data_IF_891102111156
#
_entry.id   IF_891102111156
#
_cell.length_a   1.000
_cell.length_b   1.000
_cell.length_c   1.000
_cell.angle_alpha   90.00
_cell.angle_beta   90.00
_cell.angle_gamma   90.00
#
_symmetry.space_group_name_H-M   'P 1'
#
loop_
_entity.id
_entity.type
_entity.pdbx_description
1 polymer ?
2 non-polymer ?
3 non-polymer ?
4 water ?
#
# COMPACT_ATOMS: atom_id res chain seq x y z
N UNK A 1 -21.16 3.91 8.83
CA UNK A 1 -20.90 2.48 8.41
C UNK A 1 -20.45 2.52 6.93
N UNK A 2 -20.08 1.38 6.36
CA UNK A 2 -19.64 1.38 4.97
C UNK A 2 -20.66 0.62 4.18
N UNK A 3 -21.19 1.21 3.11
CA UNK A 3 -22.17 0.49 2.30
C UNK A 3 -21.49 -0.63 1.50
N UNK A 4 -22.32 -1.58 1.03
CA UNK A 4 -21.85 -2.71 0.25
C UNK A 4 -21.21 -2.22 -1.08
N UNK A 5 -21.76 -1.16 -1.66
CA UNK A 5 -21.21 -0.58 -2.89
C UNK A 5 -19.88 0.08 -2.61
N UNK A 6 -19.72 0.71 -1.43
CA UNK A 6 -18.48 1.38 -1.09
C UNK A 6 -17.43 0.31 -0.78
N UNK A 7 -17.86 -0.79 -0.13
CA UNK A 7 -16.92 -1.85 0.21
C UNK A 7 -16.34 -2.54 -1.06
N UNK A 8 -17.21 -2.75 -2.05
CA UNK A 8 -16.81 -3.34 -3.32
C UNK A 8 -15.74 -2.40 -3.91
N UNK A 9 -15.95 -1.08 -3.85
CA UNK A 9 -15.00 -0.15 -4.39
C UNK A 9 -13.68 -0.24 -3.68
N UNK A 10 -13.73 -0.35 -2.37
CA UNK A 10 -12.52 -0.42 -1.59
C UNK A 10 -11.72 -1.67 -1.88
N UNK A 11 -12.41 -2.78 -1.93
CA UNK A 11 -11.72 -4.04 -2.14
C UNK A 11 -11.32 -4.37 -3.56
N UNK A 12 -12.01 -3.80 -4.54
CA UNK A 12 -11.75 -4.22 -5.90
C UNK A 12 -11.43 -3.17 -6.92
N UNK A 13 -11.54 -1.90 -6.60
CA UNK A 13 -11.30 -0.93 -7.63
C UNK A 13 -9.96 -0.25 -7.56
N UNK A 14 -9.19 -0.27 -8.65
CA UNK A 14 -7.94 0.51 -8.74
C UNK A 14 -7.73 0.95 -10.20
N UNK A 15 -8.57 1.88 -10.69
CA UNK A 15 -8.49 2.37 -12.07
C UNK A 15 -7.15 3.04 -12.33
N UNK A 16 -6.54 2.77 -13.47
CA UNK A 16 -5.25 3.39 -13.74
C UNK A 16 -4.62 2.63 -14.87
N UNK A 17 -3.76 3.28 -15.65
CA UNK A 17 -3.13 2.61 -16.78
C UNK A 17 -1.84 1.86 -16.48
N UNK A 18 -1.22 2.15 -15.33
CA UNK A 18 -0.02 1.45 -14.86
C UNK A 18 -0.11 1.49 -13.32
N UNK A 19 -1.06 0.70 -12.80
CA UNK A 19 -1.33 0.60 -11.38
C UNK A 19 -0.11 0.28 -10.51
N UNK A 20 0.81 -0.54 -11.00
CA UNK A 20 1.98 -0.93 -10.23
C UNK A 20 3.26 -0.08 -10.48
N UNK A 21 3.09 1.00 -11.22
CA UNK A 21 4.18 1.92 -11.51
C UNK A 21 4.82 2.39 -10.19
N UNK A 22 6.13 2.65 -10.23
CA UNK A 22 6.86 3.11 -9.05
C UNK A 22 6.37 4.48 -8.59
N UNK A 23 5.73 5.23 -9.47
CA UNK A 23 5.24 6.53 -9.09
C UNK A 23 4.04 6.42 -8.11
N UNK A 24 3.43 5.26 -8.01
CA UNK A 24 2.31 5.08 -7.06
C UNK A 24 2.74 4.59 -5.67
N UNK A 25 4.02 4.22 -5.51
CA UNK A 25 4.54 3.67 -4.28
C UNK A 25 4.17 4.46 -3.02
N UNK A 26 4.50 5.76 -3.00
CA UNK A 26 4.22 6.57 -1.82
C UNK A 26 2.77 6.57 -1.43
N UNK A 27 1.90 6.71 -2.41
CA UNK A 27 0.46 6.68 -2.14
C UNK A 27 0.06 5.39 -1.44
N UNK A 28 0.54 4.27 -1.95
CA UNK A 28 0.18 2.99 -1.38
C UNK A 28 0.85 2.73 -0.04
N UNK A 29 2.11 3.09 0.08
CA UNK A 29 2.86 2.90 1.32
C UNK A 29 2.39 3.78 2.47
N UNK A 30 2.14 5.08 2.22
CA UNK A 30 1.68 6.00 3.26
C UNK A 30 0.35 5.52 3.81
N UNK A 31 -0.47 4.95 2.93
CA UNK A 31 -1.76 4.41 3.27
C UNK A 31 -1.56 3.13 4.09
N UNK A 32 -0.81 2.19 3.56
CA UNK A 32 -0.56 0.93 4.22
C UNK A 32 0.05 1.07 5.63
N UNK A 33 1.05 1.92 5.77
CA UNK A 33 1.76 2.13 7.03
C UNK A 33 1.05 3.13 7.97
N UNK A 34 -0.20 3.44 7.65
CA UNK A 34 -1.06 4.32 8.46
C UNK A 34 -0.58 5.72 8.78
N UNK A 35 -0.09 6.44 7.77
CA UNK A 35 0.38 7.83 7.98
C UNK A 35 -0.61 8.82 7.36
N UNK A 36 -1.77 8.30 7.05
CA UNK A 36 -2.85 9.09 6.49
C UNK A 36 -4.12 8.94 7.37
N UNK A 37 -3.93 8.87 8.69
CA UNK A 37 -5.05 8.71 9.62
C UNK A 37 -5.48 10.02 10.23
N UNK A 38 -6.61 10.52 9.76
CA UNK A 38 -7.13 11.79 10.24
C UNK A 38 -6.43 13.00 9.62
N UNK A 39 -5.32 12.77 8.90
CA UNK A 39 -4.54 13.86 8.27
C UNK A 39 -3.48 13.21 7.38
N UNK A 40 -2.85 13.99 6.53
CA UNK A 40 -1.82 13.45 5.66
C UNK A 40 -0.51 13.89 6.21
N UNK A 41 0.37 12.93 6.56
CA UNK A 41 1.71 13.29 7.03
C UNK A 41 2.31 13.97 5.79
N UNK A 42 2.80 15.21 5.92
CA UNK A 42 3.37 15.92 4.76
C UNK A 42 4.61 15.34 4.07
N UNK A 43 5.55 14.78 4.83
CA UNK A 43 6.78 14.22 4.25
C UNK A 43 7.20 13.02 5.08
N UNK A 44 7.69 12.00 4.41
CA UNK A 44 8.15 10.80 5.07
C UNK A 44 9.13 10.07 4.19
N UNK A 45 10.20 9.57 4.77
CA UNK A 45 11.18 8.82 4.01
C UNK A 45 11.20 7.32 4.38
N UNK A 46 11.23 6.43 3.36
CA UNK A 46 11.35 4.96 3.54
C UNK A 46 12.79 4.60 3.19
N UNK A 47 13.41 3.71 3.96
CA UNK A 47 14.78 3.29 3.80
C UNK A 47 14.69 1.86 3.37
N UNK A 48 15.38 1.50 2.29
CA UNK A 48 15.29 0.15 1.77
C UNK A 48 16.51 -0.68 2.10
N UNK A 49 17.18 -0.37 3.21
CA UNK A 49 18.35 -1.11 3.67
C UNK A 49 17.92 -2.05 4.81
N UNK A 50 18.72 -3.05 5.17
CA UNK A 50 18.35 -3.95 6.25
C UNK A 50 18.28 -3.18 7.56
N UNK A 51 17.41 -3.63 8.45
CA UNK A 51 17.24 -2.98 9.74
C UNK A 51 18.57 -2.93 10.49
N UNK A 52 19.42 -3.93 10.27
CA UNK A 52 20.72 -4.02 10.93
C UNK A 52 21.61 -2.87 10.52
N UNK A 53 21.58 -2.52 9.24
CA UNK A 53 22.41 -1.41 8.79
C UNK A 53 21.92 -0.08 9.34
N UNK A 54 20.61 0.09 9.40
CA UNK A 54 20.00 1.33 9.90
C UNK A 54 20.24 1.46 11.42
N UNK A 55 20.09 0.36 12.16
CA UNK A 55 20.35 0.44 13.60
C UNK A 55 21.81 0.83 13.89
N UNK A 56 22.72 0.36 13.03
CA UNK A 56 24.15 0.62 13.19
C UNK A 56 24.48 2.10 13.05
N UNK A 57 23.58 2.87 12.46
CA UNK A 57 23.82 4.30 12.29
C UNK A 57 23.92 4.93 13.66
N UNK A 58 23.22 4.39 14.63
CA UNK A 58 23.29 4.97 15.95
C UNK A 58 24.70 4.97 16.57
N UNK A 59 25.62 4.20 15.99
CA UNK A 59 26.99 4.18 16.51
C UNK A 59 27.97 4.80 15.51
N UNK A 60 27.45 5.62 14.59
CA UNK A 60 28.29 6.26 13.60
C UNK A 60 28.53 7.75 13.91
N UNK A 61 28.58 8.58 12.88
CA UNK A 61 28.84 10.02 13.07
C UNK A 61 27.77 10.79 13.83
N UNK A 62 28.15 11.33 14.97
CA UNK A 62 27.23 12.06 15.80
C UNK A 62 27.11 13.46 15.25
N UNK A 63 25.88 13.90 14.98
CA UNK A 63 25.61 15.24 14.44
C UNK A 63 24.48 15.91 15.19
N UNK A 64 24.25 17.17 14.86
CA UNK A 64 23.21 17.95 15.49
C UNK A 64 21.92 17.76 14.70
N UNK A 65 20.81 17.61 15.41
CA UNK A 65 19.51 17.43 14.76
C UNK A 65 19.00 18.79 14.30
N UNK A 66 18.04 18.77 13.37
CA UNK A 66 17.43 19.99 12.84
C UNK A 66 16.85 20.84 13.99
N UNK A 67 16.42 20.16 15.06
CA UNK A 67 15.80 20.78 16.27
C UNK A 67 16.74 21.26 17.42
N UNK A 68 18.04 21.20 17.20
CA UNK A 68 18.96 21.65 18.25
C UNK A 68 19.51 20.54 19.09
N UNK A 69 18.75 19.45 19.23
CA UNK A 69 19.23 18.33 20.03
C UNK A 69 20.44 17.67 19.36
N UNK A 70 21.31 17.05 20.15
CA UNK A 70 22.51 16.42 19.62
C UNK A 70 22.51 14.89 19.63
N UNK A 71 21.32 14.26 19.64
CA UNK A 71 21.22 12.80 19.62
C UNK A 71 20.94 12.24 18.22
N UNK A 72 21.46 12.93 17.19
CA UNK A 72 21.31 12.51 15.81
C UNK A 72 22.60 11.94 15.28
N UNK A 73 22.45 11.00 14.36
CA UNK A 73 23.58 10.28 13.78
C UNK A 73 23.44 10.22 12.28
N UNK A 74 24.56 10.37 11.57
CA UNK A 74 24.55 10.29 10.12
C UNK A 74 25.28 9.04 9.63
N UNK A 75 24.69 8.34 8.66
CA UNK A 75 25.29 7.10 8.13
C UNK A 75 26.61 7.34 7.41
N UNK A 76 27.57 6.43 7.61
CA UNK A 76 28.84 6.56 6.94
C UNK A 76 28.68 6.34 5.41
N UNK A 77 27.81 5.40 5.01
CA UNK A 77 27.54 5.13 3.58
C UNK A 77 26.22 5.75 3.14
N UNK A 78 26.00 5.77 1.84
CA UNK A 78 24.74 6.28 1.30
C UNK A 78 23.82 5.08 1.38
N UNK A 79 22.52 5.33 1.31
CA UNK A 79 21.51 4.28 1.37
C UNK A 79 20.42 4.58 0.36
N UNK A 80 19.75 3.53 -0.08
CA UNK A 80 18.66 3.66 -1.03
C UNK A 80 17.46 4.06 -0.22
N UNK A 81 16.89 5.23 -0.52
CA UNK A 81 15.74 5.73 0.20
C UNK A 81 14.71 6.28 -0.77
N UNK A 82 13.43 6.33 -0.34
CA UNK A 82 12.34 6.88 -1.16
C UNK A 82 11.73 8.01 -0.34
N UNK A 83 11.76 9.22 -0.91
CA UNK A 83 11.18 10.38 -0.31
C UNK A 83 9.75 10.45 -0.81
N UNK A 84 8.82 10.66 0.11
CA UNK A 84 7.38 10.73 -0.19
C UNK A 84 6.99 12.09 0.33
N UNK A 85 6.49 12.91 -0.56
CA UNK A 85 6.14 14.27 -0.21
C UNK A 85 4.78 14.57 -0.79
N UNK A 86 3.87 15.10 0.02
CA UNK A 86 2.51 15.47 -0.40
C UNK A 86 2.55 16.38 -1.64
N UNK A 87 1.65 16.17 -2.60
CA UNK A 87 1.62 17.01 -3.79
C UNK A 87 0.84 18.34 -3.50
N UNK A 88 0.88 19.28 -4.44
CA UNK A 88 0.18 20.54 -4.20
C UNK A 88 -1.30 20.43 -3.84
N UNK A 89 -1.98 19.53 -4.53
CA UNK A 89 -3.40 19.32 -4.32
C UNK A 89 -3.76 18.26 -3.26
N UNK A 90 -2.77 17.71 -2.59
CA UNK A 90 -3.04 16.71 -1.57
C UNK A 90 -3.94 17.31 -0.51
N UNK A 91 -5.09 16.70 -0.24
CA UNK A 91 -5.95 17.20 0.83
C UNK A 91 -6.78 16.11 1.47
N UNK A 92 -6.59 15.92 2.77
CA UNK A 92 -7.31 14.89 3.53
C UNK A 92 -8.80 14.96 3.27
N UNK A 93 -9.47 13.81 3.06
CA UNK A 93 -9.00 12.42 3.02
C UNK A 93 -8.40 11.96 1.67
N UNK A 94 -8.16 12.91 0.77
CA UNK A 94 -7.55 12.57 -0.52
C UNK A 94 -6.05 12.96 -0.52
N UNK A 95 -5.28 12.24 0.29
CA UNK A 95 -3.83 12.46 0.39
C UNK A 95 -3.16 11.99 -0.90
N UNK A 96 -2.22 12.77 -1.39
CA UNK A 96 -1.54 12.44 -2.64
C UNK A 96 -0.06 12.68 -2.41
N UNK A 97 0.78 11.81 -2.95
CA UNK A 97 2.23 11.92 -2.73
C UNK A 97 3.07 11.77 -3.97
N UNK A 98 4.19 12.48 -4.00
CA UNK A 98 5.13 12.36 -5.08
C UNK A 98 6.20 11.41 -4.52
N UNK A 99 6.66 10.46 -5.34
CA UNK A 99 7.66 9.49 -4.98
C UNK A 99 8.98 9.90 -5.63
N UNK A 100 10.03 10.01 -4.83
CA UNK A 100 11.35 10.36 -5.34
C UNK A 100 12.33 9.32 -4.82
N UNK A 101 13.00 8.61 -5.72
CA UNK A 101 13.96 7.59 -5.31
C UNK A 101 15.37 8.17 -5.37
N UNK A 102 16.09 8.17 -4.26
CA UNK A 102 17.43 8.73 -4.25
C UNK A 102 18.36 7.87 -3.45
N UNK A 103 19.66 8.18 -3.48
CA UNK A 103 20.70 7.45 -2.73
C UNK A 103 21.45 8.48 -1.93
N UNK A 104 21.22 8.57 -0.63
CA UNK A 104 21.84 9.61 0.19
C UNK A 104 22.21 9.09 1.57
N UNK A 105 22.91 9.90 2.33
CA UNK A 105 23.27 9.53 3.70
C UNK A 105 22.05 9.87 4.51
N UNK A 106 21.74 9.09 5.54
CA UNK A 106 20.55 9.41 6.39
C UNK A 106 20.97 9.91 7.76
N UNK A 107 20.18 10.80 8.30
CA UNK A 107 20.41 11.31 9.64
C UNK A 107 19.16 10.91 10.47
N UNK A 108 19.37 10.12 11.52
CA UNK A 108 18.28 9.70 12.38
C UNK A 108 18.58 10.12 13.80
N UNK A 109 17.54 10.25 14.62
CA UNK A 109 17.69 10.59 16.03
C UNK A 109 17.62 9.24 16.72
N UNK A 110 18.56 8.99 17.64
CA UNK A 110 18.62 7.71 18.38
C UNK A 110 18.26 7.86 19.87
N UNK A 111 17.59 6.88 20.43
CA UNK A 111 17.23 6.99 21.83
C UNK A 111 17.10 5.61 22.43
N UNK A 112 17.02 5.55 23.76
CA UNK A 112 16.89 4.29 24.42
C UNK A 112 18.22 3.63 24.66
N UNK A 113 18.14 2.48 25.31
CA UNK A 113 19.31 1.69 25.64
C UNK A 113 18.95 0.20 25.54
N UNK A 114 19.59 -0.52 24.60
CA UNK A 114 20.61 -0.04 23.64
C UNK A 114 20.04 1.02 22.67
N UNK A 115 20.93 1.86 22.15
CA UNK A 115 20.53 2.93 21.23
C UNK A 115 19.95 2.49 19.84
N UNK A 116 18.72 2.90 19.51
CA UNK A 116 18.11 2.52 18.21
C UNK A 116 17.43 3.76 17.59
N UNK A 117 17.22 3.78 16.23
CA UNK A 117 16.57 4.94 15.56
C UNK A 117 15.13 5.19 16.07
N UNK A 118 14.79 6.45 16.34
CA UNK A 118 13.46 6.74 16.84
C UNK A 118 12.79 7.84 16.03
N UNK A 119 13.52 8.47 15.12
CA UNK A 119 12.97 9.53 14.29
C UNK A 119 13.88 9.72 13.09
N UNK A 120 13.28 9.99 11.93
CA UNK A 120 14.05 10.27 10.73
C UNK A 120 14.18 11.81 10.66
N UNK A 121 15.41 12.29 10.64
CA UNK A 121 15.66 13.71 10.64
C UNK A 121 15.82 14.32 9.24
N UNK A 122 16.70 13.74 8.43
CA UNK A 122 16.96 14.26 7.09
C UNK A 122 17.92 13.33 6.37
N UNK A 123 18.29 13.71 5.14
CA UNK A 123 19.23 12.97 4.30
C UNK A 123 20.10 13.99 3.60
N UNK A 124 21.34 13.61 3.40
CA UNK A 124 22.32 14.49 2.80
C UNK A 124 23.19 13.69 1.84
N UNK B 1 0.94 0.28 24.15
CA UNK B 1 1.21 1.45 23.24
C UNK B 1 2.28 0.98 22.21
N UNK B 2 2.51 1.79 21.17
CA UNK B 2 3.51 1.50 20.15
C UNK B 2 4.80 2.20 20.61
N UNK B 3 5.91 1.45 20.73
CA UNK B 3 7.14 2.06 21.20
C UNK B 3 7.71 3.01 20.15
N UNK B 4 8.65 3.89 20.54
CA UNK B 4 9.25 4.82 19.58
C UNK B 4 9.98 4.03 18.50
N UNK B 5 10.62 2.93 18.90
CA UNK B 5 11.35 2.07 17.97
C UNK B 5 10.42 1.38 16.99
N UNK B 6 9.33 0.80 17.47
CA UNK B 6 8.41 0.12 16.57
C UNK B 6 7.79 1.12 15.63
N UNK B 7 7.52 2.34 16.12
CA UNK B 7 6.92 3.37 15.29
C UNK B 7 7.87 3.79 14.17
N UNK B 8 9.16 3.86 14.49
CA UNK B 8 10.16 4.22 13.50
C UNK B 8 10.17 3.14 12.43
N UNK B 9 10.12 1.87 12.86
CA UNK B 9 10.09 0.77 11.91
C UNK B 9 8.87 0.84 11.00
N UNK B 10 7.71 1.12 11.58
CA UNK B 10 6.50 1.19 10.77
C UNK B 10 6.53 2.33 9.75
N UNK B 11 6.99 3.50 10.20
CA UNK B 11 7.00 4.66 9.32
C UNK B 11 8.11 4.70 8.30
N UNK B 12 9.22 4.08 8.64
CA UNK B 12 10.38 4.23 7.80
C UNK B 12 11.06 3.03 7.23
N UNK B 13 10.74 1.82 7.65
CA UNK B 13 11.47 0.65 7.15
C UNK B 13 10.73 -0.17 6.10
N UNK B 14 11.43 -0.42 5.00
CA UNK B 14 10.90 -1.24 3.91
C UNK B 14 12.14 -1.91 3.27
N UNK B 15 12.72 -2.83 4.03
CA UNK B 15 13.92 -3.56 3.67
C UNK B 15 13.67 -4.51 2.53
N UNK B 16 14.68 -4.69 1.69
CA UNK B 16 14.52 -5.61 0.59
C UNK B 16 13.30 -5.35 -0.28
N UNK B 17 12.98 -4.09 -0.48
CA UNK B 17 11.86 -3.83 -1.32
C UNK B 17 12.16 -2.54 -1.99
N UNK B 18 11.50 -2.32 -3.13
CA UNK B 18 11.73 -1.13 -3.90
C UNK B 18 10.45 -0.62 -4.57
N UNK B 19 10.36 0.69 -4.82
CA UNK B 19 9.18 1.27 -5.48
C UNK B 19 8.98 0.67 -6.87
N UNK B 20 10.05 0.27 -7.54
CA UNK B 20 9.89 -0.28 -8.88
C UNK B 20 9.47 -1.74 -8.91
N UNK B 21 9.28 -2.32 -7.74
CA UNK B 21 8.89 -3.70 -7.61
C UNK B 21 7.38 -4.01 -7.81
N UNK B 22 6.99 -4.27 -9.06
CA UNK B 22 5.64 -4.63 -9.43
C UNK B 22 5.11 -5.86 -8.73
N UNK B 23 5.96 -6.84 -8.43
CA UNK B 23 5.44 -8.06 -7.80
C UNK B 23 4.95 -7.79 -6.38
N UNK B 24 5.36 -6.65 -5.83
CA UNK B 24 4.96 -6.27 -4.49
C UNK B 24 3.58 -5.52 -4.45
N UNK B 25 3.00 -5.26 -5.62
CA UNK B 25 1.72 -4.56 -5.70
C UNK B 25 0.62 -5.15 -4.80
N UNK B 26 0.42 -6.47 -4.82
CA UNK B 26 -0.62 -7.08 -3.99
C UNK B 26 -0.39 -6.87 -2.52
N UNK B 27 0.86 -7.00 -2.11
CA UNK B 27 1.20 -6.79 -0.72
C UNK B 27 0.81 -5.41 -0.23
N UNK B 28 1.14 -4.38 -1.01
CA UNK B 28 0.81 -2.97 -0.68
C UNK B 28 -0.70 -2.67 -0.69
N UNK B 29 -1.40 -3.18 -1.72
CA UNK B 29 -2.84 -2.96 -1.92
C UNK B 29 -3.69 -3.69 -0.91
N UNK B 30 -3.39 -4.95 -0.64
CA UNK B 30 -4.18 -5.69 0.34
C UNK B 30 -4.07 -5.01 1.72
N UNK B 31 -2.89 -4.48 2.03
CA UNK B 31 -2.61 -3.77 3.27
C UNK B 31 -3.33 -2.43 3.27
N UNK B 32 -3.05 -1.59 2.28
CA UNK B 32 -3.68 -0.29 2.20
C UNK B 32 -5.21 -0.36 2.18
N UNK B 33 -5.78 -1.30 1.43
CA UNK B 33 -7.23 -1.44 1.32
C UNK B 33 -7.87 -2.23 2.49
N UNK B 34 -7.15 -2.37 3.60
CA UNK B 34 -7.62 -3.04 4.82
C UNK B 34 -8.13 -4.48 4.67
N UNK B 35 -7.45 -5.30 3.87
CA UNK B 35 -7.90 -6.68 3.75
C UNK B 35 -6.97 -7.62 4.50
N UNK B 36 -6.11 -7.04 5.32
CA UNK B 36 -5.20 -7.82 6.13
C UNK B 36 -5.41 -7.43 7.62
N UNK B 37 -6.61 -6.99 7.97
CA UNK B 37 -6.89 -6.60 9.36
C UNK B 37 -7.40 -7.76 10.20
N UNK B 38 -6.57 -8.23 11.12
CA UNK B 38 -6.98 -9.32 11.98
C UNK B 38 -6.97 -10.69 11.34
N UNK B 39 -6.84 -10.73 10.01
CA UNK B 39 -6.78 -11.98 9.24
C UNK B 39 -6.28 -11.64 7.83
N UNK B 40 -5.87 -12.63 7.08
CA UNK B 40 -5.38 -12.42 5.71
C UNK B 40 -6.47 -12.85 4.72
N UNK B 41 -7.04 -11.91 3.96
CA UNK B 41 -8.03 -12.32 2.96
C UNK B 41 -7.26 -13.25 1.99
N UNK B 42 -7.77 -14.48 1.74
CA UNK B 42 -7.13 -15.46 0.85
C UNK B 42 -6.89 -15.08 -0.61
N UNK B 43 -7.93 -14.58 -1.28
CA UNK B 43 -7.87 -14.19 -2.69
C UNK B 43 -8.64 -12.90 -2.92
N UNK B 44 -8.12 -12.01 -3.76
CA UNK B 44 -8.85 -10.78 -4.04
C UNK B 44 -8.45 -10.26 -5.37
N UNK B 45 -9.39 -9.78 -6.17
CA UNK B 45 -9.09 -9.24 -7.49
C UNK B 45 -9.33 -7.77 -7.56
N UNK B 46 -8.38 -7.03 -8.13
CA UNK B 46 -8.49 -5.57 -8.34
C UNK B 46 -8.74 -5.34 -9.85
N UNK B 47 -9.67 -4.44 -10.16
CA UNK B 47 -10.04 -4.17 -11.55
C UNK B 47 -9.45 -2.81 -11.89
N UNK B 48 -8.79 -2.71 -13.05
CA UNK B 48 -8.18 -1.44 -13.40
C UNK B 48 -8.92 -0.59 -14.42
N UNK B 49 -10.13 -1.00 -14.78
CA UNK B 49 -10.96 -0.28 -15.71
C UNK B 49 -11.63 0.86 -14.95
N UNK B 50 -12.33 1.75 -15.63
CA UNK B 50 -12.98 2.83 -14.89
C UNK B 50 -14.21 2.27 -14.20
N UNK B 51 -14.55 2.91 -13.09
CA UNK B 51 -15.70 2.55 -12.30
C UNK B 51 -17.00 2.54 -13.11
N UNK B 52 -17.13 3.47 -14.04
CA UNK B 52 -18.32 3.53 -14.86
C UNK B 52 -18.45 2.23 -15.66
N UNK B 53 -17.32 1.73 -16.14
CA UNK B 53 -17.35 0.49 -16.92
C UNK B 53 -17.68 -0.74 -16.07
N UNK B 54 -17.22 -0.76 -14.83
CA UNK B 54 -17.52 -1.90 -13.95
C UNK B 54 -19.00 -1.87 -13.53
N UNK B 55 -19.52 -0.69 -13.26
CA UNK B 55 -20.90 -0.56 -12.86
C UNK B 55 -21.83 -0.99 -13.97
N UNK B 56 -21.41 -0.76 -15.20
CA UNK B 56 -22.18 -1.11 -16.39
C UNK B 56 -22.39 -2.60 -16.52
N UNK B 57 -21.53 -3.39 -15.88
CA UNK B 57 -21.66 -4.83 -15.97
C UNK B 57 -22.98 -5.32 -15.37
N UNK B 58 -23.56 -4.58 -14.42
CA UNK B 58 -24.84 -4.97 -13.81
C UNK B 58 -26.00 -4.99 -14.77
N UNK B 59 -25.77 -4.48 -15.98
CA UNK B 59 -26.80 -4.49 -17.00
C UNK B 59 -26.36 -5.32 -18.18
N UNK B 60 -25.39 -6.21 -17.98
CA UNK B 60 -24.90 -7.04 -19.07
C UNK B 60 -25.42 -8.49 -19.05
N UNK B 61 -24.55 -9.45 -19.33
CA UNK B 61 -24.93 -10.87 -19.41
C UNK B 61 -25.25 -11.52 -18.07
N UNK B 62 -26.51 -11.90 -17.85
CA UNK B 62 -26.89 -12.57 -16.61
C UNK B 62 -26.30 -13.96 -16.65
N UNK B 63 -25.63 -14.37 -15.59
CA UNK B 63 -25.06 -15.70 -15.52
C UNK B 63 -25.25 -16.27 -14.14
N UNK B 64 -25.07 -17.58 -14.01
CA UNK B 64 -25.16 -18.23 -12.72
C UNK B 64 -23.85 -17.84 -12.03
N UNK B 65 -23.90 -17.55 -10.74
CA UNK B 65 -22.67 -17.24 -10.03
C UNK B 65 -21.80 -18.48 -9.94
N UNK B 66 -20.49 -18.28 -9.96
CA UNK B 66 -19.54 -19.39 -9.81
C UNK B 66 -19.39 -19.69 -8.31
N UNK B 67 -19.41 -18.66 -7.47
CA UNK B 67 -19.33 -18.85 -6.02
C UNK B 67 -20.80 -18.88 -5.59
N UNK B 68 -21.08 -19.35 -4.38
CA UNK B 68 -22.46 -19.46 -3.93
C UNK B 68 -23.29 -18.21 -3.70
N UNK B 69 -24.04 -17.82 -4.74
CA UNK B 69 -24.89 -16.63 -4.67
C UNK B 69 -25.69 -16.46 -5.96
N UNK B 70 -26.46 -15.39 -6.04
CA UNK B 70 -27.26 -15.14 -7.24
C UNK B 70 -27.08 -13.70 -7.67
N UNK B 71 -27.79 -13.33 -8.73
CA UNK B 71 -27.73 -11.96 -9.24
C UNK B 71 -26.32 -11.61 -9.77
N UNK B 72 -25.72 -12.56 -10.49
CA UNK B 72 -24.42 -12.32 -11.06
C UNK B 72 -24.54 -11.94 -12.52
N UNK B 73 -23.60 -11.10 -12.96
CA UNK B 73 -23.53 -10.65 -14.33
C UNK B 73 -22.08 -10.76 -14.79
N UNK B 74 -21.88 -11.13 -16.07
CA UNK B 74 -20.56 -11.27 -16.67
C UNK B 74 -20.26 -10.10 -17.64
N UNK B 75 -19.07 -9.52 -17.54
CA UNK B 75 -18.73 -8.42 -18.42
C UNK B 75 -18.70 -8.89 -19.88
N UNK B 76 -19.25 -8.08 -20.77
CA UNK B 76 -19.23 -8.44 -22.19
C UNK B 76 -17.79 -8.43 -22.76
N UNK B 77 -16.91 -7.58 -22.24
CA UNK B 77 -15.54 -7.53 -22.72
C UNK B 77 -14.60 -8.00 -21.60
N UNK B 78 -13.32 -8.13 -21.95
CA UNK B 78 -12.32 -8.52 -20.99
C UNK B 78 -11.93 -7.24 -20.29
N UNK B 79 -11.38 -7.35 -19.08
CA UNK B 79 -10.96 -6.18 -18.35
C UNK B 79 -9.62 -6.47 -17.75
N UNK B 80 -8.84 -5.41 -17.57
CA UNK B 80 -7.53 -5.54 -16.96
C UNK B 80 -7.76 -5.70 -15.46
N UNK B 81 -7.20 -6.78 -14.90
CA UNK B 81 -7.35 -7.09 -13.48
C UNK B 81 -6.02 -7.58 -12.94
N UNK B 82 -5.90 -7.58 -11.62
CA UNK B 82 -4.72 -8.08 -10.94
C UNK B 82 -5.30 -9.05 -9.93
N UNK B 83 -4.84 -10.28 -9.97
CA UNK B 83 -5.28 -11.30 -9.08
C UNK B 83 -4.26 -11.36 -7.95
N UNK B 84 -4.72 -11.32 -6.70
CA UNK B 84 -3.86 -11.37 -5.51
C UNK B 84 -4.24 -12.63 -4.76
N UNK B 85 -3.27 -13.49 -4.51
CA UNK B 85 -3.53 -14.75 -3.85
C UNK B 85 -2.49 -14.95 -2.77
N UNK B 86 -2.92 -15.39 -1.59
CA UNK B 86 -2.01 -15.61 -0.49
C UNK B 86 -0.95 -16.62 -0.87
N UNK B 87 0.29 -16.41 -0.46
CA UNK B 87 1.32 -17.40 -0.78
C UNK B 87 1.14 -18.57 0.25
N UNK B 88 1.76 -19.72 -0.02
CA UNK B 88 1.67 -20.86 0.88
C UNK B 88 2.22 -20.56 2.27
N UNK B 89 3.19 -19.64 2.34
CA UNK B 89 3.78 -19.27 3.62
C UNK B 89 3.04 -18.11 4.33
N UNK B 90 1.98 -17.59 3.73
CA UNK B 90 1.28 -16.48 4.33
C UNK B 90 0.67 -16.92 5.67
N UNK B 91 0.85 -16.13 6.71
CA UNK B 91 0.26 -16.48 7.99
C UNK B 91 0.16 -15.21 8.81
N UNK B 92 -1.07 -14.87 9.17
CA UNK B 92 -1.32 -13.67 9.95
C UNK B 92 -0.45 -13.64 11.19
N UNK B 93 0.10 -12.48 11.58
CA UNK B 93 0.03 -11.13 11.02
C UNK B 93 0.95 -10.91 9.83
N UNK B 94 1.63 -11.96 9.39
CA UNK B 94 2.53 -11.85 8.25
C UNK B 94 1.89 -12.36 6.94
N UNK B 95 0.95 -11.59 6.41
CA UNK B 95 0.23 -11.95 5.17
C UNK B 95 1.14 -11.71 3.99
N UNK B 96 1.09 -12.56 2.99
CA UNK B 96 1.95 -12.38 1.82
C UNK B 96 1.17 -12.77 0.58
N UNK B 97 1.31 -11.98 -0.48
CA UNK B 97 0.56 -12.23 -1.69
C UNK B 97 1.40 -12.27 -2.96
N UNK B 98 0.96 -13.14 -3.87
CA UNK B 98 1.54 -13.34 -5.20
C UNK B 98 0.63 -12.50 -6.11
N UNK B 99 1.24 -11.66 -6.94
CA UNK B 99 0.58 -10.74 -7.87
C UNK B 99 0.56 -11.33 -9.28
N UNK B 100 -0.60 -11.29 -9.93
CA UNK B 100 -0.72 -11.79 -11.29
C UNK B 100 -1.61 -10.86 -12.08
N UNK B 101 -1.09 -10.24 -13.13
CA UNK B 101 -1.90 -9.35 -13.98
C UNK B 101 -2.40 -10.17 -15.15
N UNK B 102 -3.62 -9.94 -15.58
CA UNK B 102 -4.15 -10.70 -16.69
C UNK B 102 -5.39 -9.95 -17.16
N UNK B 103 -5.92 -10.31 -18.32
CA UNK B 103 -7.12 -9.71 -18.85
C UNK B 103 -8.13 -10.82 -19.02
N UNK B 104 -9.27 -10.68 -18.32
CA UNK B 104 -10.35 -11.66 -18.37
C UNK B 104 -11.70 -10.97 -18.23
N UNK B 105 -12.78 -11.71 -18.46
CA UNK B 105 -14.14 -11.21 -18.25
C UNK B 105 -14.33 -11.33 -16.76
N UNK B 106 -15.11 -10.44 -16.16
CA UNK B 106 -15.36 -10.52 -14.71
C UNK B 106 -16.82 -10.80 -14.50
N UNK B 107 -17.12 -11.49 -13.42
CA UNK B 107 -18.50 -11.81 -13.04
C UNK B 107 -18.66 -11.17 -11.65
N UNK B 108 -19.60 -10.25 -11.50
CA UNK B 108 -19.84 -9.56 -10.24
C UNK B 108 -21.30 -9.79 -9.85
N UNK B 109 -21.56 -9.80 -8.54
CA UNK B 109 -22.93 -9.92 -8.01
C UNK B 109 -23.42 -8.49 -7.78
N UNK B 110 -24.57 -8.13 -8.35
CA UNK B 110 -25.13 -6.77 -8.23
C UNK B 110 -26.34 -6.71 -7.28
N UNK B 111 -26.59 -5.56 -6.67
CA UNK B 111 -27.70 -5.41 -5.76
C UNK B 111 -27.96 -3.93 -5.58
N UNK B 112 -29.00 -3.58 -4.83
CA UNK B 112 -29.31 -2.19 -4.60
C UNK B 112 -30.24 -1.73 -5.69
N UNK B 113 -30.60 -0.45 -5.64
CA UNK B 113 -31.48 0.19 -6.63
C UNK B 113 -31.04 1.66 -6.72
N UNK B 114 -30.38 2.06 -7.82
CA UNK B 114 -29.94 1.35 -9.05
C UNK B 114 -29.04 0.14 -8.76
N UNK B 115 -29.08 -0.86 -9.63
CA UNK B 115 -28.25 -2.06 -9.45
C UNK B 115 -26.76 -1.74 -9.65
N UNK B 116 -25.93 -2.05 -8.65
CA UNK B 116 -24.49 -1.79 -8.69
C UNK B 116 -23.69 -2.99 -8.17
N UNK B 117 -22.40 -3.09 -8.52
CA UNK B 117 -21.60 -4.24 -8.05
C UNK B 117 -21.40 -4.26 -6.52
N UNK B 118 -21.72 -5.39 -5.88
CA UNK B 118 -21.54 -5.51 -4.44
C UNK B 118 -20.60 -6.62 -4.06
N UNK B 119 -20.38 -7.59 -4.93
CA UNK B 119 -19.43 -8.67 -4.64
C UNK B 119 -18.66 -9.05 -5.90
N UNK B 120 -17.42 -9.48 -5.74
CA UNK B 120 -16.67 -9.94 -6.89
C UNK B 120 -16.81 -11.43 -6.83
N UNK B 121 -17.31 -12.01 -7.91
CA UNK B 121 -17.56 -13.42 -7.97
C UNK B 121 -16.41 -14.24 -8.57
N UNK B 122 -15.98 -13.87 -9.77
CA UNK B 122 -14.91 -14.60 -10.45
C UNK B 122 -14.53 -13.90 -11.76
N UNK B 123 -13.41 -14.33 -12.35
CA UNK B 123 -12.96 -13.83 -13.64
C UNK B 123 -12.94 -15.08 -14.51
N UNK B 124 -13.35 -14.92 -15.75
CA UNK B 124 -13.39 -16.05 -16.63
C UNK B 124 -12.71 -15.64 -17.94
X LIG C 1 -15.93 -10.00 -2.15
X LIG C 1 -16.76 -11.12 -2.39
X LIG C 1 -16.06 -9.55 -0.75
X LIG C 1 -16.44 -9.01 -3.10
X LIG C 1 -14.52 -10.19 -2.44
X LIG D 1 1.87 16.28 10.72
X LIG D 1 0.98 15.41 9.96
X LIG D 1 1.71 17.63 10.30
X LIG D 1 3.23 15.88 10.63
X LIG D 1 1.52 16.29 12.10
X LIG E 1 1.97 -1.81 -14.65
X LIG E 1 1.16 -1.58 -15.77
X LIG E 1 1.12 -2.19 -13.54
X LIG E 1 2.58 -0.50 -14.36
X LIG E 1 2.84 -2.97 -14.88
X LIG F 1 1.80 10.80 13.22
X LIG F 1 1.27 9.54 13.01
X LIG F 1 0.95 11.65 14.03
X LIG F 1 1.92 11.24 11.94
X LIG F 1 2.99 10.64 13.81
X LIG G 1 9.39 10.92 11.98
X LIG G 1 9.89 12.16 12.35
X LIG G 1 9.01 10.92 10.57
X LIG G 1 10.26 9.88 12.28
X LIG G 1 8.26 10.76 12.69
X LIG H 1 10.41 12.54 8.74
X LIG H 1 10.45 13.86 9.06
X LIG H 1 9.98 14.20 10.25
X LIG H 1 10.90 14.77 8.25
X LIG H 1 11.34 14.25 7.09
X LIG H 1 11.34 12.94 6.68
X LIG H 1 10.83 11.98 7.53
X LIG H 1 10.71 10.78 7.31
X LIG H 1 11.87 12.80 5.41
X LIG H 1 12.16 14.02 5.06
X LIG H 1 11.87 14.95 6.03
X LIG H 1 12.03 16.41 5.99
X LIG H 1 13.29 16.93 6.70
X LIG H 1 12.96 18.15 7.36
X LIG H 1 14.23 17.14 5.52
X LIG H 1 15.21 18.13 5.75
X LIG H 1 13.29 17.63 4.44
X LIG H 1 12.07 16.86 4.65
X LIG H 1 13.82 17.39 3.03
X LIG H 1 14.16 15.99 2.86
X LIG H 1 15.66 15.45 2.94
X LIG H 1 15.60 13.96 2.82
X LIG H 1 16.38 16.09 4.10
X LIG H 1 16.07 15.13 -4.41
X LIG H 1 15.60 14.58 -3.13
X LIG H 1 16.23 15.30 -1.94
X LIG H 1 15.88 16.72 -1.90
X LIG H 1 15.75 14.72 -0.61
X LIG H 1 16.61 13.67 -0.15
X LIG H 1 15.63 15.91 0.36
X LIG H 1 16.38 15.95 1.56
X LIG H 1 15.77 17.15 -0.54
X LIG H 1 14.66 18.11 -0.44
X LIG I 1 -5.29 5.49 -1.16
X LIG I 1 -4.47 6.42 -1.73
X LIG I 1 -4.10 7.46 -0.97
X LIG I 1 -4.04 6.35 -2.98
X LIG I 1 -4.49 5.25 -3.60
X LIG I 1 -5.31 4.25 -3.13
X LIG I 1 -5.78 4.34 -1.80
X LIG I 1 -6.54 3.57 -1.20
X LIG I 1 -5.54 3.29 -4.09
X LIG I 1 -4.88 3.72 -5.14
X LIG I 1 -4.23 4.90 -4.90
X LIG I 1 -3.42 5.71 -5.79
X LIG I 1 -2.67 5.05 -6.96
X LIG I 1 -1.28 5.07 -6.71
X LIG I 1 -3.06 5.93 -8.16
X LIG I 1 -1.92 6.42 -8.85
X LIG I 1 -3.76 7.15 -7.56
X LIG I 1 -4.21 6.78 -6.25
X LIG I 1 -4.92 7.60 -8.42
X LIG I 1 -5.98 8.14 -7.61
X LIG I 1 -7.38 8.45 -8.29
X LIG I 1 -7.31 8.28 -9.77
X LIG I 1 -7.83 9.74 -7.72
X LIG I 1 -8.43 6.28 -2.73
X LIG I 1 -9.08 5.16 -3.37
X LIG I 1 -9.39 5.51 -4.80
X LIG I 1 -10.34 6.59 -4.85
X LIG I 1 -8.16 5.98 -5.56
X LIG I 1 -7.68 4.93 -6.38
X LIG I 1 -8.61 7.22 -6.35
X LIG I 1 -8.43 7.35 -7.73
X LIG I 1 -10.11 7.29 -6.05
X LIG I 1 -10.71 8.62 -5.98
X LIG I 1 -11.61 8.95 -6.99
X LIG I 1 -11.91 8.17 -7.89
X LIG I 1 -12.14 10.21 -6.92
X LIG I 1 -11.86 11.18 -5.97
X LIG I 1 -12.33 12.32 -6.12
X LIG I 1 -10.94 10.77 -4.95
X LIG I 1 -10.41 9.53 -4.98
X LIG J 1 3.82 13.19 11.58
X LIG J 1 5.14 12.98 11.92
X LIG J 1 5.44 11.77 12.39
X LIG J 1 6.09 13.89 11.78
X LIG J 1 5.61 15.05 11.29
X LIG J 1 4.31 15.36 10.93
X LIG J 1 3.31 14.38 11.07
X LIG J 1 2.10 14.47 10.78
X LIG J 1 4.23 16.67 10.47
X LIG J 1 5.45 17.12 10.56
X LIG J 1 6.34 16.18 11.04
X LIG J 1 7.77 16.36 11.26
X LIG J 1 8.37 17.51 10.45
X LIG J 1 9.60 17.14 9.85
X LIG J 1 8.47 18.62 11.50
X LIG J 1 9.54 19.53 11.21
X LIG J 1 8.72 17.84 12.80
X LIG J 1 7.98 16.61 12.64
X LIG J 1 8.26 18.57 14.05
X LIG J 1 8.22 17.66 15.19
X LIG K 1 -13.68 -9.06 5.04
X LIG K 1 -12.34 -9.00 4.61
X LIG K 1 -13.91 -7.81 5.58
X LIG K 1 -13.98 -10.10 5.99
X LIG K 1 -14.49 -9.20 3.92
X LIG L 1 9.38 -6.83 -10.51
X LIG L 1 9.31 -6.70 -11.90
X LIG L 1 9.03 -8.19 -10.21
X LIG L 1 8.49 -5.85 -9.81
X LIG L 1 10.75 -6.82 -10.10
X LIG M 1 -12.31 -14.34 4.20
X LIG M 1 -12.20 -15.66 3.64
X LIG M 1 -13.24 -14.45 5.28
X LIG M 1 -11.07 -14.13 4.81
X LIG M 1 -12.79 -13.25 3.26
X LIG N 1 -13.36 -12.08 -4.30
X LIG N 1 -13.92 -13.30 -4.00
X LIG N 1 -14.86 -13.31 -3.05
X LIG N 1 -13.59 -14.43 -4.59
X LIG N 1 -12.66 -14.26 -5.52
X LIG N 1 -12.03 -13.09 -5.92
X LIG N 1 -12.39 -11.86 -5.26
X LIG N 1 -11.93 -10.73 -5.43
X LIG N 1 -11.13 -13.34 -6.95
X LIG N 1 -11.21 -14.64 -7.13
X LIG N 1 -12.07 -15.26 -6.23
X LIG N 1 -12.26 -16.69 -5.98
X LIG N 1 -13.44 -17.33 -6.69
X LIG N 1 -13.91 -18.37 -5.83
X LIG N 1 -12.78 -17.75 -8.00
X LIG N 1 -13.46 -18.79 -8.70
X LIG N 1 -11.41 -18.22 -7.53
X LIG N 1 -11.10 -17.39 -6.37
X LIG N 1 -10.33 -18.04 -8.57
X LIG N 1 -10.30 -16.65 -9.02
X LIG N 1 -10.76 -16.22 -10.49
X LIG N 1 -10.49 -14.76 -10.69
X LIG N 1 -12.15 -16.76 -10.75
X LIG N 1 -9.73 -16.96 -11.50
#
# INVERSE_FOLDING_TARGET
KESAAAKFERQHMDSGNSPSSSSNYCNLMMCCRKMTQGKCKPVNTFVHESLADVKAVCSQKKVTCKNGQTNCYQSKSTMRITDCRETGSSKYPNCAYKTTQVEKHIIVACGGKPSVPVHFDASV
KESAAAKFERQHMDSGNSPSSSSNYCNLMMCCRKMTQGKCKPVNTFVHESLADVKAVCSQKKVTCKNGQTNCYQSKSTMRITDCRETGSSKYPNCAYKTTQVEKHIIVACGGKPSVPVHFDASV
SO4 S O1 O2 O3 O4
SO4 S O1 O2 O3 O4
SO4 S O1 O2 O3 O4
SO4 S O1 O2 O3 O4
SO4 S O1 O2 O3 O4
U2G N1G C2G N2G N3G C4G C5G C6G O6G N7G C8G N9G C1B C2B O2B C3B O3B C4B O4B C5B O5B P O1P O2P O5D C5D C4D O4D C3D O3D C2D O2D C1D N1U
U2G N1G C2G N2G N3G C4G C5G C6G O6G N7G C8G N9G C1B C2B O2B C3B O3B C4B O4B C5B O5B P O1P O2P O5D C5D C4D O4D C3D O3D C2D O2D C1D N1U C2U O2U N3U C4U O4U C5U C6U
U2G N1G C2G N2G N3G C4G C5G C6G O6G N7G C8G N9G C1B C2B O2B C3B O3B C4B O4B C5B O5B
SO4 S O1 O2 O3 O4
SO4 S O1 O2 O3 O4
SO4 S O1 O2 O3 O4
U2G N1G C2G N2G N3G C4G C5G C6G O6G N7G C8G N9G C1B C2B O2B C3B O3B C4B O4B C5B O5B P O1P O2P O2D
#
